data_IF_866202911102
#
_entry.id   IF_866202911102
#
_cell.length_a   1.000
_cell.length_b   1.000
_cell.length_c   1.000
_cell.angle_alpha   90.00
_cell.angle_beta   90.00
_cell.angle_gamma   90.00
#
_symmetry.space_group_name_H-M   'P 1'
#
loop_
_entity.id
_entity.type
_entity.pdbx_description
1 polymer ?
#
# COMPACT_ATOMS: atom_id res chain seq x y z
N UNK A 1 9.90 -0.98 15.66
CA UNK A 1 10.17 1.32 14.95
C UNK A 1 10.40 1.82 16.42
N UNK A 2 11.09 3.07 15.81
CA UNK A 2 11.63 4.26 16.61
C UNK A 2 10.88 5.30 16.83
N UNK A 3 11.28 5.91 17.73
CA UNK A 3 10.32 7.42 18.26
C UNK A 3 11.25 8.07 18.68
N UNK A 4 10.81 9.07 17.85
CA UNK A 4 12.00 10.75 18.16
C UNK A 4 11.27 11.40 18.34
N UNK A 5 10.68 11.61 19.48
CA UNK A 5 9.83 12.86 19.91
C UNK A 5 8.38 12.96 19.05
N UNK A 6 7.93 13.74 18.65
CA UNK A 6 6.78 13.65 18.37
C UNK A 6 6.72 12.71 16.74
N UNK A 7 8.18 12.15 16.12
CA UNK A 7 7.91 11.31 15.08
C UNK A 7 8.35 9.73 15.74
N UNK A 8 7.54 8.91 15.11
CA UNK A 8 7.34 7.74 15.22
C UNK A 8 7.92 7.07 13.91
N UNK A 9 8.78 6.31 13.70
CA UNK A 9 8.92 5.38 12.08
C UNK A 9 9.15 3.88 12.65
N UNK A 10 8.91 3.03 11.13
CA UNK A 10 8.45 1.69 11.35
C UNK A 10 9.62 1.45 10.17
N UNK A 11 10.03 0.36 9.32
CA UNK A 11 10.60 -0.60 9.03
C UNK A 11 10.87 -1.79 9.14
N UNK A 12 9.87 -2.62 8.31
CA UNK A 12 10.02 -3.95 8.45
C UNK A 12 10.07 -4.42 7.09
N UNK A 13 11.15 -6.09 7.09
CA UNK A 13 11.46 -6.63 6.13
C UNK A 13 10.89 -7.83 6.48
N UNK A 14 10.53 -8.50 4.62
CA UNK A 14 10.26 -10.09 5.53
C UNK A 14 10.75 -10.49 3.69
N UNK A 15 11.48 -11.89 3.93
CA UNK A 15 11.68 -12.63 2.76
C UNK A 15 11.32 -13.84 3.16
N UNK A 16 10.39 -14.54 2.46
CA UNK A 16 10.25 -15.69 2.52
C UNK A 16 10.45 -16.51 1.32
N UNK A 17 11.17 -17.73 1.77
CA UNK A 17 11.22 -18.84 0.27
C UNK A 17 10.29 -18.78 -0.61
N UNK A 18 10.66 -19.81 -2.11
CA UNK A 18 9.26 -19.97 -2.43
C UNK A 18 8.51 -21.09 -1.82
N UNK A 19 7.23 -20.85 -2.27
CA UNK A 19 6.38 -21.80 -1.54
C UNK A 19 5.07 -22.46 -2.83
N UNK A 20 5.73 -22.98 -3.36
CA UNK A 20 4.75 -23.73 -4.97
C UNK A 20 3.53 -24.14 -4.47
N UNK A 21 3.20 -24.61 -3.35
CA UNK A 21 2.25 -25.54 -2.77
C UNK A 21 0.69 -24.53 -2.62
N UNK A 22 1.01 -22.67 -2.50
CA UNK A 22 -0.04 -22.18 -2.51
C UNK A 22 0.35 -21.14 -3.57
N UNK A 23 1.10 -21.57 -4.86
CA UNK A 23 1.32 -20.84 -6.26
C UNK A 23 2.33 -19.64 -6.41
N UNK A 24 3.04 -19.60 -5.31
CA UNK A 24 4.45 -18.90 -5.50
C UNK A 24 5.68 -19.57 -5.99
N UNK A 25 5.85 -20.00 -6.86
CA UNK A 25 7.24 -20.58 -7.71
C UNK A 25 8.17 -19.54 -7.30
N UNK A 26 8.61 -18.57 -7.28
CA UNK A 26 10.15 -17.76 -7.04
C UNK A 26 9.65 -16.78 -5.26
N UNK A 27 10.81 -16.70 -4.35
CA UNK A 27 11.14 -15.94 -3.26
C UNK A 27 10.09 -14.56 -3.30
N UNK A 28 9.69 -14.49 -2.34
CA UNK A 28 8.43 -13.40 -1.53
C UNK A 28 9.43 -12.27 -1.18
N UNK A 29 9.50 -11.39 -0.97
CA UNK A 29 10.52 -9.92 -0.27
C UNK A 29 9.51 -8.79 -0.12
N UNK A 30 9.45 -8.23 0.55
CA UNK A 30 8.71 -7.39 0.47
C UNK A 30 9.51 -6.41 1.84
N UNK A 31 9.22 -5.17 1.50
CA UNK A 31 10.14 -3.52 2.34
C UNK A 31 8.54 -3.10 2.51
N UNK A 32 8.10 -2.53 4.35
CA UNK A 32 7.44 -1.93 4.42
C UNK A 32 7.88 -0.68 5.46
N UNK A 33 7.86 0.26 5.05
CA UNK A 33 8.01 1.74 5.22
C UNK A 33 7.12 2.30 6.37
N UNK A 34 6.58 2.92 7.39
CA UNK A 34 5.81 3.77 7.95
C UNK A 34 6.18 4.64 8.84
N UNK A 35 5.50 6.23 8.51
CA UNK A 35 5.97 7.31 10.06
C UNK A 35 4.63 7.45 10.42
N UNK A 36 4.72 8.21 11.51
CA UNK A 36 3.59 9.04 12.03
C UNK A 36 4.18 9.85 12.48
N UNK A 37 3.62 11.45 12.08
CA UNK A 37 3.90 12.44 13.02
C UNK A 37 3.10 13.04 13.56
N UNK A 38 3.64 13.40 15.17
CA UNK A 38 1.95 14.61 15.91
C UNK A 38 2.49 15.56 15.59
N UNK A 39 1.49 16.48 15.02
CA UNK A 39 1.80 18.26 14.60
C UNK A 39 1.60 18.61 15.81
N UNK A 40 0.48 18.46 16.65
CA UNK A 40 0.72 18.52 18.18
C UNK A 40 0.17 17.57 19.02
N UNK A 41 -0.77 17.66 20.26
CA UNK A 41 -0.93 16.72 21.04
C UNK A 41 -2.19 16.17 20.12
N UNK A 42 -3.12 17.04 19.75
CA UNK A 42 -4.53 15.82 19.00
C UNK A 42 -4.26 15.73 17.57
N UNK A 43 -3.55 16.42 16.75
CA UNK A 43 -3.41 16.51 15.62
C UNK A 43 -2.26 15.76 15.08
N UNK A 44 -2.38 14.49 13.72
CA UNK A 44 -1.14 13.98 13.71
C UNK A 44 -1.34 13.29 11.90
N UNK A 45 -0.14 13.65 11.30
CA UNK A 45 -0.17 12.72 9.96
C UNK A 45 0.49 10.96 10.41
N UNK A 46 0.16 10.30 9.04
CA UNK A 46 1.00 8.99 8.72
C UNK A 46 0.88 8.71 7.69
N UNK A 47 1.68 8.10 7.24
CA UNK A 47 2.42 7.18 5.94
C UNK A 47 2.65 5.93 6.29
N UNK A 48 2.39 4.93 4.95
CA UNK A 48 3.07 3.64 4.92
C UNK A 48 3.28 3.80 3.26
N UNK A 49 4.23 3.06 2.69
CA UNK A 49 4.88 2.65 1.64
C UNK A 49 5.09 1.21 1.73
N UNK A 50 4.88 0.21 0.78
CA UNK A 50 5.27 -1.17 1.10
C UNK A 50 5.88 -1.18 -0.69
N UNK A 51 6.85 -1.47 -0.44
CA UNK A 51 7.59 -2.27 -1.85
C UNK A 51 7.79 -3.81 -2.20
N UNK A 52 7.22 -4.55 -3.37
CA UNK A 52 7.71 -5.77 -3.44
C UNK A 52 9.00 -5.90 -4.43
N UNK A 53 9.72 -6.71 -3.60
CA UNK A 53 11.21 -6.79 -4.54
C UNK A 53 11.17 -8.13 -4.50
N UNK A 54 10.10 -8.91 -4.61
CA UNK A 54 10.25 -9.83 -5.76
C UNK A 54 9.46 -10.22 -7.44
N UNK A 55 9.23 -9.08 -7.53
CA UNK A 55 8.20 -8.57 -8.65
C UNK A 55 9.14 -9.07 -9.66
N UNK A 56 10.35 -8.55 -9.67
CA UNK A 56 11.45 -8.29 -10.95
C UNK A 56 11.86 -9.37 -11.24
N UNK A 57 11.58 -10.79 -10.27
CA UNK A 57 12.02 -11.86 -11.01
C UNK A 57 11.08 -12.37 -11.97
N UNK A 58 9.81 -12.02 -12.05
CA UNK A 58 8.44 -12.46 -13.02
C UNK A 58 8.96 -11.76 -14.42
N UNK A 59 9.84 -11.07 -14.60
CA UNK A 59 10.32 -10.03 -15.53
C UNK A 59 10.26 -11.08 -17.31
N UNK A 60 11.15 -12.40 -16.91
CA UNK A 60 10.74 -13.12 -18.06
C UNK A 60 9.97 -14.23 -18.22
N UNK A 61 8.46 -13.64 -17.56
CA UNK A 61 7.19 -14.14 -17.46
C UNK A 61 6.35 -13.23 -18.33
N UNK A 62 6.00 -14.13 -20.10
CA UNK A 62 5.08 -13.04 -20.61
C UNK A 62 3.86 -13.04 -19.76
N UNK A 63 3.62 -11.27 -20.20
CA UNK A 63 2.32 -10.40 -19.51
C UNK A 63 1.13 -10.82 -20.85
N UNK A 64 0.23 -11.22 -19.70
CA UNK A 64 -0.89 -11.00 -21.11
C UNK A 64 -0.94 -10.03 -22.16
N UNK A 65 -1.35 -10.74 -23.42
CA UNK A 65 -1.41 -10.16 -24.81
C UNK A 65 -0.19 -9.94 -25.30
N UNK A 66 1.02 -10.58 -24.62
CA UNK A 66 2.36 -10.77 -25.63
C UNK A 66 3.07 -9.49 -24.65
N UNK A 67 2.98 -8.55 -24.29
CA UNK A 67 3.75 -7.86 -23.56
C UNK A 67 4.66 -8.29 -22.32
N UNK A 68 6.40 -7.80 -22.17
CA UNK A 68 6.86 -7.89 -21.33
C UNK A 68 6.75 -6.97 -19.82
N UNK A 69 6.33 -7.72 -19.02
CA UNK A 69 6.24 -6.87 -17.85
C UNK A 69 7.71 -6.27 -16.81
N UNK A 70 8.54 -5.05 -16.84
CA UNK A 70 9.52 -4.81 -16.84
C UNK A 70 9.26 -4.35 -15.19
N UNK A 71 9.61 -5.07 -13.53
CA UNK A 71 9.55 -4.30 -12.78
C UNK A 71 11.01 -4.22 -11.79
N UNK A 72 11.76 -3.09 -11.28
CA UNK A 72 11.97 -2.93 -10.78
C UNK A 72 12.42 -3.47 -9.43
N UNK A 73 13.81 -3.83 -8.68
CA UNK A 73 13.63 -4.56 -7.49
C UNK A 73 12.71 -3.89 -6.67
N UNK A 74 12.60 -2.58 -6.15
CA UNK A 74 12.15 -1.84 -5.56
C UNK A 74 10.29 -1.04 -5.60
N UNK A 75 9.85 -2.20 -6.59
CA UNK A 75 8.61 -1.55 -7.16
C UNK A 75 7.50 -1.61 -6.20
N UNK A 76 6.31 -0.61 -6.10
CA UNK A 76 5.74 -0.08 -5.01
C UNK A 76 4.34 -0.97 -5.04
N UNK A 77 4.31 -1.76 -4.09
CA UNK A 77 2.88 -2.84 -3.79
C UNK A 77 1.80 -1.96 -3.51
N UNK A 78 2.24 -1.00 -2.53
CA UNK A 78 1.14 -0.44 -1.48
C UNK A 78 1.59 1.13 -0.96
N UNK A 79 0.69 2.27 -1.21
CA UNK A 79 0.75 3.75 -0.67
C UNK A 79 -0.50 4.00 0.41
N UNK A 80 0.02 4.41 1.59
CA UNK A 80 -1.11 4.97 2.74
C UNK A 80 -0.64 6.40 2.76
N UNK A 81 -1.78 7.06 3.12
CA UNK A 81 -1.70 8.43 3.83
C UNK A 81 -2.94 8.68 4.56
N UNK A 82 -2.61 9.50 5.82
CA UNK A 82 -3.60 9.22 7.10
C UNK A 82 -3.26 10.86 7.78
N UNK A 83 -4.43 11.20 8.00
CA UNK A 83 -4.22 12.41 9.09
C UNK A 83 -5.37 12.10 10.32
N UNK A 84 -5.04 12.68 11.28
CA UNK A 84 -6.42 12.81 12.35
C UNK A 84 -6.22 13.49 13.08
N UNK A 85 -7.21 13.68 14.23
CA UNK A 85 -7.44 14.41 15.12
C UNK A 85 -7.58 13.30 16.28
N UNK A 86 -7.06 13.28 17.67
CA UNK A 86 -7.71 12.27 18.79
C UNK A 86 -7.40 13.56 19.89
N UNK A 87 -8.63 12.87 20.77
CA UNK A 87 -8.78 13.85 21.86
C UNK A 87 -9.62 12.80 23.13
N UNK A 88 -9.57 12.71 24.16
CA UNK A 88 -10.22 12.06 25.01
C UNK A 88 -11.61 11.83 24.71
N UNK A 89 -12.34 12.29 23.85
CA UNK A 89 -13.84 12.03 23.49
C UNK A 89 -13.68 11.71 22.24
N UNK A 90 -13.35 11.88 21.46
CA UNK A 90 -13.65 11.98 19.88
C UNK A 90 -11.95 11.48 19.24
N UNK A 91 -12.25 10.68 18.39
CA UNK A 91 -11.24 10.37 17.24
C UNK A 91 -11.65 10.33 15.78
N UNK A 92 -10.84 11.46 15.17
CA UNK A 92 -11.55 11.42 13.80
C UNK A 92 -10.69 11.27 12.50
N UNK A 93 -10.35 9.95 12.07
CA UNK A 93 -9.24 9.97 10.86
C UNK A 93 -10.12 9.81 9.42
N UNK A 94 -9.14 10.42 8.95
CA UNK A 94 -8.73 10.61 7.04
C UNK A 94 -7.83 9.47 6.49
N UNK A 95 -7.87 8.12 6.50
CA UNK A 95 -6.94 7.18 5.51
C UNK A 95 -7.52 7.08 4.16
N UNK A 96 -6.39 7.50 2.85
CA UNK A 96 -5.97 7.24 1.52
C UNK A 96 -5.08 5.71 1.49
N UNK A 97 -5.48 5.28 0.62
CA UNK A 97 -5.19 3.70 0.62
C UNK A 97 -4.86 3.37 -0.79
N UNK A 98 -3.80 3.24 -1.63
CA UNK A 98 -3.47 2.74 -2.55
C UNK A 98 -2.99 2.05 -2.73
N UNK A 99 -3.37 0.71 -3.41
CA UNK A 99 -3.30 -0.81 -3.15
C UNK A 99 -2.67 -1.01 -4.56
N UNK A 100 -1.57 -1.56 -5.28
CA UNK A 100 -1.23 -2.24 -6.60
C UNK A 100 -2.42 -3.90 -6.48
N UNK A 101 -2.93 -3.83 -7.63
CA UNK A 101 -3.82 -4.27 -8.40
C UNK A 101 -3.88 -5.29 -9.78
N UNK A 102 -3.74 -6.47 -10.17
CA UNK A 102 -4.10 -6.89 -11.49
C UNK A 102 -5.63 -6.97 -11.58
N UNK A 103 -5.66 -5.98 -12.48
CA UNK A 103 -7.26 -6.50 -13.31
C UNK A 103 -7.46 -7.55 -13.58
N UNK A 104 -8.35 -8.51 -13.04
CA UNK A 104 -9.10 -9.58 -13.28
C UNK A 104 -9.15 -9.60 -15.40
N UNK A 105 -10.39 -9.03 -15.26
CA UNK A 105 -10.74 -8.48 -17.07
C UNK A 105 -9.58 -8.25 -17.91
N UNK A 106 -8.79 -7.31 -17.74
CA UNK A 106 -7.92 -6.80 -18.99
C UNK A 106 -6.30 -7.25 -18.75
N UNK A 107 -6.28 -8.20 -17.90
CA UNK A 107 -4.33 -8.35 -17.28
C UNK A 107 -3.82 -7.45 -16.70
N UNK A 108 -4.23 -5.78 -17.05
CA UNK A 108 -3.38 -5.29 -16.96
C UNK A 108 -2.69 -4.38 -15.38
N UNK A 109 -1.77 -4.28 -14.77
CA UNK A 109 -1.44 -3.93 -13.82
C UNK A 109 -2.59 -2.40 -13.73
N UNK A 110 -2.63 -2.18 -12.28
CA UNK A 110 -3.20 -1.20 -12.08
C UNK A 110 -3.59 -0.42 -10.38
N UNK A 111 -3.87 0.30 -9.80
CA UNK A 111 -4.14 1.14 -8.18
C UNK A 111 -5.62 1.16 -7.97
N UNK A 112 -6.38 0.13 -6.75
CA UNK A 112 -7.16 0.51 -6.22
C UNK A 112 -6.85 1.87 -5.09
N UNK A 113 -7.97 2.70 -5.46
CA UNK A 113 -7.62 3.76 -4.69
C UNK A 113 -8.99 4.11 -3.67
N UNK A 114 -8.48 3.76 -2.53
CA UNK A 114 -9.65 3.83 -0.96
C UNK A 114 -10.01 4.76 -0.82
N UNK A 115 -10.75 6.11 0.04
CA UNK A 115 -10.86 6.58 1.07
C UNK A 115 -11.56 6.49 1.78
N UNK A 116 -10.72 6.59 3.82
CA UNK A 116 -11.79 6.01 4.25
C UNK A 116 -11.74 6.84 5.60
N UNK A 117 -12.83 6.87 6.09
CA UNK A 117 -13.21 8.83 7.34
C UNK A 117 -13.70 7.78 8.39
N UNK A 118 -13.18 7.92 9.22
CA UNK A 118 -13.40 7.06 10.66
C UNK A 118 -13.75 8.64 11.96
N UNK A 119 -14.92 8.25 12.07
CA UNK A 119 -15.20 9.16 13.27
C UNK A 119 -15.68 8.17 14.49
N UNK A 120 -14.94 7.86 15.45
CA UNK A 120 -15.43 7.38 16.88
C UNK A 120 -15.61 8.36 18.08
N UNK A 121 -16.55 8.35 18.81
CA UNK A 121 -17.18 8.64 19.82
C UNK A 121 -17.08 8.36 20.82
N UNK A 122 -16.20 8.33 22.29
CA UNK A 122 -16.77 7.50 23.42
C UNK A 122 -17.34 6.58 23.80
N UNK A 123 -18.70 7.99 23.47
CA UNK A 123 -19.88 7.27 23.98
C UNK A 123 -21.03 6.77 22.69
N UNK A 124 -20.44 7.20 21.89
CA UNK A 124 -21.60 7.06 20.73
C UNK A 124 -21.29 5.84 19.63
N UNK A 125 -19.80 5.20 20.06
CA UNK A 125 -19.29 3.79 19.50
C UNK A 125 -18.97 5.08 17.37
N UNK A 126 -18.82 4.17 16.88
CA UNK A 126 -18.23 4.43 15.46
C UNK A 126 -18.64 4.46 14.49
N UNK A 127 -18.42 5.52 13.34
CA UNK A 127 -19.32 5.58 12.42
C UNK A 127 -17.66 5.82 11.40
N UNK A 128 -18.20 4.57 10.36
CA UNK A 128 -17.26 4.41 9.50
C UNK A 128 -17.85 4.77 7.30
N UNK A 129 -17.15 5.87 6.82
CA UNK A 129 -18.13 6.06 5.86
C UNK A 129 -16.22 5.99 4.87
N UNK A 130 -16.57 4.70 3.82
CA UNK A 130 -15.64 5.01 2.74
C UNK A 130 -16.23 5.09 1.26
N UNK A 131 -15.10 5.92 0.25
CA UNK A 131 -15.59 5.68 -1.12
C UNK A 131 -14.42 5.26 -1.22
N UNK A 132 -14.47 4.14 -2.84
CA UNK A 132 -13.69 3.66 -3.57
C UNK A 132 -13.79 4.63 -4.93
N UNK A 133 -12.55 5.04 -4.93
CA UNK A 133 -11.98 6.03 -5.74
C UNK A 133 -11.68 5.40 -7.45
N UNK A 134 -11.79 4.33 -7.61
CA UNK A 134 -11.65 3.79 -8.97
C UNK A 134 -10.66 2.96 -8.84
N UNK A 135 -10.16 2.45 -10.18
CA UNK A 135 -8.81 1.15 -10.60
C UNK A 135 -8.19 2.36 -11.68
N UNK A 136 -7.27 3.37 -11.54
CA UNK A 136 -5.94 3.93 -12.02
C UNK A 136 -5.21 2.43 -12.95
N UNK A 137 -5.41 2.63 -13.89
CA UNK A 137 -4.70 1.63 -14.73
C UNK A 137 -3.06 2.67 -15.03
N UNK A 138 -2.23 1.44 -14.55
CA UNK A 138 -0.78 2.12 -14.59
C UNK A 138 -0.23 1.40 -15.66
N UNK A 139 0.33 2.21 -16.09
CA UNK A 139 0.96 2.24 -17.62
C UNK A 139 3.04 1.76 -17.14
N UNK A 140 3.35 1.84 -16.07
CA UNK A 140 4.50 1.85 -14.79
C UNK A 140 5.02 0.44 -14.98
N UNK A 141 5.91 -0.20 -15.90
CA UNK A 141 6.50 -1.04 -16.37
C UNK A 141 6.56 -2.30 -17.63
N UNK A 142 5.74 -1.38 -18.40
CA UNK A 142 4.94 -2.22 -19.71
C UNK A 142 6.31 -1.81 -20.82
N UNK A 143 6.64 -2.32 -20.86
CA UNK A 143 7.41 -1.78 -22.20
C UNK A 143 6.98 -2.98 -23.76
N UNK A 144 6.39 -1.92 -24.61
CA UNK A 144 5.82 -3.04 -25.72
C UNK A 144 7.26 -3.58 -26.38
N UNK A 145 6.86 -4.58 -27.28
CA UNK A 145 8.44 -5.63 -27.79
C UNK A 145 8.30 -4.25 -28.79
N UNK A 146 9.51 -3.69 -29.23
CA UNK A 146 10.23 -3.63 -30.43
C UNK A 146 10.69 -4.32 -31.60
#
# INVERSE_FOLDING_TARGET
>A
GATFGPLTTTVQYANYSAQPLIGFDVRRQGLSLGARYDITNNYFVNGNVQFDMSRYLYNNTAAINGLWGYAPVMSLAGLGLGAGYHDDCTTFTINYTSVYQVNASTGLPGRNQTLLMTLQLRTLGEAKVGANLGFVPQNDGLKQSQ
#
